data_IF_844784320772
#
_entry.id   IF_844784320772
#
_cell.length_a   1.000
_cell.length_b   1.000
_cell.length_c   1.000
_cell.angle_alpha   90.00
_cell.angle_beta   90.00
_cell.angle_gamma   90.00
#
_symmetry.space_group_name_H-M   'P 1'
#
loop_
_entity.id
_entity.type
_entity.pdbx_description
1 polymer ?
#
# COMPACT_ATOMS: atom_id res chain seq x y z
N UNK A 1 5.62 -3.77 -7.50
CA UNK A 1 6.21 -4.67 -6.38
C UNK A 1 6.96 -4.05 -5.00
N UNK A 2 7.01 -4.30 -3.55
CA UNK A 2 8.07 -3.70 -2.72
C UNK A 2 9.04 -5.27 -2.82
N UNK A 3 9.93 -5.08 -3.47
CA UNK A 3 11.02 -6.00 -3.17
C UNK A 3 11.44 -6.34 -1.93
N UNK A 4 10.88 -7.58 -1.66
CA UNK A 4 11.09 -8.42 -0.28
C UNK A 4 9.93 -8.51 0.61
N UNK A 5 8.83 -7.78 0.54
CA UNK A 5 7.39 -7.74 0.64
C UNK A 5 6.26 -8.77 0.01
N UNK A 6 6.63 -10.27 0.72
CA UNK A 6 5.64 -10.96 0.19
C UNK A 6 4.56 -11.06 0.92
N UNK A 7 3.37 -10.96 0.24
CA UNK A 7 2.21 -11.07 0.61
C UNK A 7 1.33 -12.18 0.17
N UNK A 8 0.45 -13.08 0.80
CA UNK A 8 -0.42 -14.13 0.60
C UNK A 8 -0.95 -13.62 -1.28
N UNK A 9 -1.50 -14.69 -1.63
CA UNK A 9 -2.69 -14.55 -2.69
C UNK A 9 -3.69 -14.07 -2.24
N UNK A 10 -4.44 -14.92 -1.14
CA UNK A 10 -5.68 -14.59 -0.63
C UNK A 10 -5.77 -14.57 0.72
N UNK A 11 -6.99 -13.82 1.21
CA UNK A 11 -7.38 -13.53 2.63
C UNK A 11 -6.61 -12.55 2.82
N UNK A 12 -5.82 -11.66 2.03
CA UNK A 12 -6.05 -10.01 2.40
C UNK A 12 -7.21 -9.64 2.29
N UNK A 13 -7.44 -7.98 3.45
CA UNK A 13 -8.63 -7.65 3.32
C UNK A 13 -8.25 -6.16 2.90
N UNK A 14 -8.91 -5.29 1.80
CA UNK A 14 -8.81 -4.09 1.35
C UNK A 14 -9.65 -3.20 2.66
N UNK A 15 -8.89 -2.55 3.30
CA UNK A 15 -9.55 -2.04 4.59
C UNK A 15 -9.51 -0.44 3.43
N UNK A 16 -8.89 0.97 3.22
CA UNK A 16 -9.27 1.78 2.89
C UNK A 16 -8.08 2.19 1.43
N UNK A 17 -8.85 3.20 0.46
CA UNK A 17 -8.24 3.57 -0.57
C UNK A 17 -8.15 5.16 -0.50
N UNK A 18 -6.76 5.95 -0.39
CA UNK A 18 -6.74 6.95 -0.92
C UNK A 18 -6.25 7.68 -2.06
N UNK A 19 -6.61 8.68 -3.16
CA UNK A 19 -5.80 9.04 -3.90
C UNK A 19 -5.35 10.42 -3.38
N UNK A 20 -4.17 11.36 -4.32
CA UNK A 20 -3.74 12.69 -3.97
C UNK A 20 -3.11 12.76 -5.38
N UNK A 21 -4.00 13.80 -5.86
CA UNK A 21 -3.44 14.47 -7.17
C UNK A 21 -2.79 15.83 -7.14
N UNK A 22 -1.77 16.39 -6.87
CA UNK A 22 -1.25 17.64 -7.73
C UNK A 22 -1.75 17.93 -8.62
N UNK A 23 -2.20 17.31 -9.31
CA UNK A 23 -2.71 18.19 -10.51
C UNK A 23 -3.35 17.01 -12.01
N UNK A 24 -4.36 16.96 -12.47
CA UNK A 24 -4.64 16.02 -13.22
C UNK A 24 -3.20 15.31 -13.92
N UNK A 25 -3.56 14.08 -14.69
CA UNK A 25 -2.38 13.30 -15.08
C UNK A 25 -2.94 13.40 -16.89
N UNK A 26 -2.00 13.58 -17.56
CA UNK A 26 -1.73 14.28 -18.93
C UNK A 26 -2.07 13.27 -19.72
N UNK A 27 -2.72 12.91 -20.96
CA UNK A 27 -2.09 11.90 -22.07
C UNK A 27 -0.93 11.95 -22.41
N UNK A 28 0.10 11.01 -22.37
CA UNK A 28 0.87 10.90 -23.16
C UNK A 28 2.98 11.45 -22.21
N UNK A 29 2.13 12.03 -20.62
CA UNK A 29 3.06 11.78 -19.77
C UNK A 29 4.21 10.91 -19.19
N UNK A 30 5.06 11.28 -19.38
CA UNK A 30 5.86 9.90 -18.13
C UNK A 30 5.99 10.29 -16.74
N UNK A 31 5.99 9.61 -16.01
CA UNK A 31 5.99 9.28 -14.55
C UNK A 31 7.16 8.13 -14.28
N UNK A 32 7.68 8.29 -13.28
CA UNK A 32 8.50 7.77 -12.57
C UNK A 32 7.57 7.02 -11.52
N UNK A 33 7.54 5.82 -10.89
CA UNK A 33 6.35 5.24 -9.64
C UNK A 33 7.36 3.65 -9.14
N UNK A 34 7.29 4.65 -8.06
CA UNK A 34 7.62 3.50 -6.96
C UNK A 34 6.72 3.16 -5.58
N UNK A 35 6.85 2.46 -4.74
CA UNK A 35 5.95 2.27 -3.64
C UNK A 35 6.58 1.93 -2.68
N UNK A 36 5.75 2.37 -1.48
CA UNK A 36 6.96 2.35 0.01
C UNK A 36 5.87 1.67 0.82
N UNK A 37 6.37 1.11 1.69
CA UNK A 37 5.86 0.95 3.25
C UNK A 37 5.35 2.00 3.80
N UNK A 38 4.35 2.76 4.18
CA UNK A 38 4.82 4.16 4.82
C UNK A 38 4.76 3.83 6.37
N UNK A 39 3.67 2.82 6.71
CA UNK A 39 3.37 2.45 8.41
C UNK A 39 3.13 1.01 8.37
N UNK A 40 3.46 -0.03 9.39
CA UNK A 40 2.62 -0.95 9.54
C UNK A 40 2.16 -1.04 11.40
N UNK A 41 1.16 -0.84 11.78
CA UNK A 41 0.63 -1.14 13.25
C UNK A 41 -0.28 -2.23 13.58
N UNK A 42 -0.84 -2.86 15.03
CA UNK A 42 -1.67 -3.68 15.15
C UNK A 42 -2.62 -2.82 16.09
N UNK A 43 -4.11 -3.45 16.23
CA UNK A 43 -4.92 -3.04 17.08
C UNK A 43 -5.77 -4.51 17.19
N UNK A 44 -6.38 -4.44 18.45
CA UNK A 44 -6.88 -5.59 18.92
C UNK A 44 -8.40 -5.07 18.31
N UNK A 45 -9.36 -6.14 18.27
CA UNK A 45 -10.72 -6.47 17.88
C UNK A 45 -11.57 -7.75 18.63
N UNK A 46 -12.57 -7.54 18.13
CA UNK A 46 -12.94 -8.63 18.62
C UNK A 46 -13.06 -10.34 17.97
N UNK A 47 -12.50 -9.95 16.42
CA UNK A 47 -11.65 -10.87 15.59
C UNK A 47 -10.26 -11.44 16.19
N UNK A 48 -9.69 -10.93 17.53
CA UNK A 48 -8.20 -10.64 17.66
C UNK A 48 -7.44 -9.71 17.47
N UNK A 49 -5.85 -10.02 17.07
CA UNK A 49 -4.94 -9.00 16.68
C UNK A 49 -4.90 -9.13 15.21
N UNK A 50 -4.99 -8.13 14.75
CA UNK A 50 -5.18 -6.71 13.33
C UNK A 50 -4.06 -6.46 13.19
N UNK A 51 -3.39 -6.87 12.13
CA UNK A 51 -1.92 -6.08 11.49
C UNK A 51 -2.82 -5.03 10.59
N UNK A 52 -2.36 -3.42 10.69
CA UNK A 52 -2.72 -2.91 9.47
C UNK A 52 -1.41 -2.18 8.55
N UNK A 53 -0.98 -2.58 7.51
CA UNK A 53 -0.14 -2.23 6.38
C UNK A 53 -0.64 -1.32 5.23
N UNK A 54 0.23 -0.23 5.48
CA UNK A 54 -0.35 0.87 4.98
C UNK A 54 0.84 0.96 3.89
N UNK A 55 0.61 0.51 2.52
CA UNK A 55 1.45 1.06 1.34
C UNK A 55 1.07 2.39 0.72
N UNK A 56 2.42 3.52 0.34
CA UNK A 56 1.67 4.27 -0.53
C UNK A 56 2.25 3.84 -1.98
N UNK A 57 2.13 4.61 -3.37
CA UNK A 57 2.60 4.40 -4.67
C UNK A 57 2.54 6.34 -4.54
N UNK A 58 3.56 6.59 -5.17
CA UNK A 58 3.65 7.84 -5.77
C UNK A 58 4.27 7.53 -7.27
N UNK A 59 3.88 8.48 -7.86
CA UNK A 59 4.36 8.93 -9.48
C UNK A 59 4.89 10.33 -9.59
N UNK A 60 6.48 10.37 -9.85
CA UNK A 60 6.58 11.43 -9.79
C UNK A 60 7.14 11.84 -11.28
N UNK A 61 7.35 12.86 -11.86
CA UNK A 61 7.78 13.56 -12.94
C UNK A 61 9.09 13.49 -13.40
N UNK A 62 9.90 13.86 -14.35
CA UNK A 62 11.22 13.62 -14.56
C UNK A 62 12.05 14.51 -13.92
N UNK A 63 11.61 15.75 -13.20
CA UNK A 63 12.61 16.92 -12.45
C UNK A 63 12.23 15.99 -11.00
N UNK A 64 11.21 15.21 -10.50
CA UNK A 64 11.04 14.18 -9.56
C UNK A 64 10.02 15.14 -8.25
N UNK A 65 9.25 15.77 -9.19
CA UNK A 65 8.03 16.35 -8.11
C UNK A 65 6.91 15.08 -8.23
N UNK A 66 6.34 15.26 -7.53
CA UNK A 66 5.56 13.79 -6.81
C UNK A 66 4.18 14.67 -7.79
N UNK A 67 3.54 13.97 -8.51
CA UNK A 67 2.04 13.99 -9.47
C UNK A 67 1.04 13.56 -8.80
N UNK A 68 1.45 12.46 -8.18
CA UNK A 68 0.22 11.48 -7.82
C UNK A 68 0.95 10.67 -6.71
N UNK A 69 -0.41 10.60 -5.48
CA UNK A 69 -0.18 9.46 -4.60
C UNK A 69 -1.49 8.33 -4.38
N UNK A 70 -1.08 6.70 -4.41
CA UNK A 70 -2.06 6.26 -4.09
C UNK A 70 -1.72 5.62 -2.78
N UNK A 71 -2.85 5.65 -1.50
CA UNK A 71 -2.16 5.06 -0.73
C UNK A 71 -3.68 3.61 -0.09
N UNK A 72 -2.81 2.94 0.00
CA UNK A 72 -3.79 1.62 0.10
C UNK A 72 -3.36 1.00 1.84
N UNK A 73 -4.72 1.09 2.65
CA UNK A 73 -4.69 0.31 3.74
C UNK A 73 -4.49 -1.24 3.85
N UNK A 74 -3.95 -2.15 4.13
CA UNK A 74 -4.49 -3.23 3.54
C UNK A 74 -4.15 -4.05 5.15
N UNK A 75 -5.25 -4.84 5.50
CA UNK A 75 -5.73 -5.50 7.27
C UNK A 75 -4.87 -7.03 7.05
N UNK A 76 -4.21 -7.03 7.74
CA UNK A 76 -4.06 -8.93 7.86
C UNK A 76 -4.11 -9.56 9.35
N UNK A 77 -5.28 -10.48 8.96
CA UNK A 77 -5.58 -11.26 9.80
C UNK A 77 -4.62 -12.15 10.75
N UNK A 78 -5.02 -12.84 11.40
CA UNK A 78 -4.20 -13.43 12.37
C UNK A 78 -3.54 -14.54 11.81
N UNK A 79 -4.83 -15.33 10.89
CA UNK A 79 -4.15 -16.65 9.61
C UNK A 79 -3.31 -16.31 8.55
N UNK A 80 -3.63 -15.06 8.40
CA UNK A 80 -2.79 -14.17 7.21
C UNK A 80 -1.80 -14.48 7.35
N UNK A 81 -1.13 -13.80 8.76
CA UNK A 81 0.12 -13.03 9.38
C UNK A 81 0.57 -14.51 9.29
N UNK A 82 0.06 -15.83 10.19
CA UNK A 82 0.25 -16.62 10.22
C UNK A 82 1.28 -17.75 8.49
N UNK A 83 -0.15 -17.57 7.57
CA UNK A 83 1.00 -17.84 6.55
C UNK A 83 1.63 -17.48 6.03
N UNK A 84 2.17 -15.72 6.34
CA UNK A 84 3.39 -15.40 6.11
C UNK A 84 4.65 -16.01 6.46
N UNK A 85 4.87 -16.43 7.61
CA UNK A 85 6.11 -17.30 8.49
C UNK A 85 6.52 -18.73 7.92
N UNK A 86 5.74 -19.08 6.78
CA UNK A 86 5.96 -20.11 5.76
C UNK A 86 6.73 -20.59 4.66
#
# INVERSE_FOLDING_TARGET
MIEGLKLPSKGLIHGEQRFHYERPLYVGEELYCYSKVEDYYEKKSSMGELGFLVITNYGEDPSGNVIFTSTSTIILTEAVRKAMVV
#
